data_IF_178660702845
#
_entry.id   IF_178660702845
#
_cell.length_a   1.000
_cell.length_b   1.000
_cell.length_c   1.000
_cell.angle_alpha   90.00
_cell.angle_beta   90.00
_cell.angle_gamma   90.00
#
_symmetry.space_group_name_H-M   'P 1'
#
loop_
_entity.id
_entity.type
_entity.pdbx_description
1 polymer ?
#
# COMPACT_ATOMS: atom_id res chain seq x y z
N UNK A 1 15.59 -10.35 19.01
CA UNK A 1 16.46 -9.62 18.28
C UNK A 1 15.38 -8.80 17.50
N UNK A 2 16.06 -7.53 17.08
CA UNK A 2 15.03 -6.26 16.75
C UNK A 2 14.64 -7.20 14.98
N UNK A 3 13.26 -6.99 14.57
CA UNK A 3 12.98 -7.27 13.59
C UNK A 3 12.07 -5.99 12.81
N UNK A 4 12.14 -6.43 11.22
CA UNK A 4 11.73 -5.21 10.77
C UNK A 4 10.79 -5.71 9.50
N UNK A 5 9.95 -5.24 9.05
CA UNK A 5 9.08 -5.24 7.81
C UNK A 5 9.48 -4.54 6.51
N UNK A 6 10.10 -5.25 5.62
CA UNK A 6 10.63 -4.24 4.29
C UNK A 6 9.24 -4.65 3.57
N UNK A 7 8.56 -3.38 2.99
CA UNK A 7 7.33 -3.15 1.78
C UNK A 7 7.87 -2.53 0.57
N UNK A 8 8.07 -3.38 -0.11
CA UNK A 8 8.57 -2.94 -1.90
C UNK A 8 7.31 -2.49 -2.58
N UNK A 9 7.27 -1.70 -3.83
CA UNK A 9 6.54 -1.13 -4.52
C UNK A 9 5.91 -2.51 -5.58
N UNK A 10 6.97 -3.10 -5.38
CA UNK A 10 6.72 -4.05 -6.81
C UNK A 10 7.67 -6.04 -6.54
N UNK A 11 7.03 -6.76 -6.78
CA UNK A 11 7.78 -7.80 -6.68
C UNK A 11 9.37 -8.36 -7.47
N UNK A 12 9.69 -7.63 -8.42
CA UNK A 12 10.92 -7.07 -8.62
C UNK A 12 12.12 -6.98 -7.80
N UNK A 13 11.80 -5.61 -7.18
CA UNK A 13 12.82 -5.06 -6.49
C UNK A 13 12.51 -5.18 -5.10
N UNK A 14 11.47 -6.07 -4.44
CA UNK A 14 11.90 -6.88 -3.52
C UNK A 14 12.74 -7.72 -3.47
N UNK A 15 13.10 -8.60 -4.53
CA UNK A 15 13.72 -9.65 -4.63
C UNK A 15 15.13 -9.64 -4.91
N UNK A 16 15.37 -7.70 -5.45
CA UNK A 16 16.58 -7.58 -5.81
C UNK A 16 17.18 -7.11 -4.35
N UNK A 17 16.54 -6.55 -3.51
CA UNK A 17 16.68 -6.29 -2.41
C UNK A 17 16.97 -7.29 -0.99
N UNK A 18 16.26 -8.56 -1.40
CA UNK A 18 16.25 -9.85 -0.75
C UNK A 18 17.68 -10.61 -1.07
N UNK A 19 18.58 -10.02 -2.22
CA UNK A 19 19.37 -11.08 -2.91
C UNK A 19 21.08 -9.95 -1.75
N UNK A 20 20.30 -8.61 -2.03
CA UNK A 20 21.58 -7.82 -1.52
C UNK A 20 21.47 -8.36 0.21
N UNK A 21 20.41 -7.98 0.94
CA UNK A 21 20.15 -8.19 2.53
C UNK A 21 20.92 -9.52 2.88
N UNK A 22 20.85 -11.15 1.59
CA UNK A 22 21.54 -12.41 2.29
C UNK A 22 22.65 -12.31 2.56
N UNK A 23 23.36 -11.10 1.84
CA UNK A 23 25.03 -11.21 2.01
C UNK A 23 25.58 -9.93 2.85
N UNK A 24 24.68 -9.36 3.27
CA UNK A 24 25.08 -8.34 4.67
C UNK A 24 24.62 -8.73 5.99
N UNK A 25 25.37 -8.95 7.09
CA UNK A 25 25.48 -8.86 8.17
C UNK A 25 24.38 -8.06 9.18
N UNK A 26 22.99 -7.73 8.93
CA UNK A 26 22.56 -6.85 9.85
C UNK A 26 22.07 -7.56 11.10
N UNK A 27 21.85 -6.15 11.93
CA UNK A 27 21.65 -6.48 13.47
C UNK A 27 19.96 -6.80 13.96
N UNK A 28 19.52 -7.09 12.61
CA UNK A 28 18.07 -7.08 12.60
C UNK A 28 17.72 -7.79 11.48
N UNK A 29 16.50 -8.62 11.42
CA UNK A 29 15.99 -9.90 10.66
C UNK A 29 14.88 -8.87 9.93
N UNK A 30 14.57 -8.93 8.61
CA UNK A 30 13.95 -8.49 7.72
C UNK A 30 12.97 -9.28 7.14
N UNK A 31 11.40 -9.62 7.34
CA UNK A 31 10.44 -10.17 6.94
C UNK A 31 10.18 -9.10 5.48
N UNK A 32 9.74 -9.64 4.47
CA UNK A 32 9.59 -9.19 2.96
C UNK A 32 7.97 -8.79 2.38
N UNK A 33 7.74 -7.84 1.70
CA UNK A 33 6.36 -8.08 1.42
C UNK A 33 6.88 -7.16 0.21
N UNK A 34 5.82 -7.11 -1.05
CA UNK A 34 5.48 -6.39 -1.99
C UNK A 34 3.86 -6.05 -2.44
N UNK A 35 3.55 -4.43 -2.69
CA UNK A 35 2.78 -4.41 -3.27
C UNK A 35 2.81 -4.75 -4.62
N UNK A 36 1.61 -4.29 -5.70
CA UNK A 36 1.71 -4.87 -6.77
C UNK A 36 0.68 -3.25 -7.51
N UNK A 37 1.33 -2.33 -7.01
CA UNK A 37 0.85 -1.15 -7.89
C UNK A 37 0.64 -0.87 -6.29
N UNK A 38 -0.81 0.67 -6.79
CA UNK A 38 -1.35 0.93 -6.23
C UNK A 38 -2.59 0.07 -5.05
N UNK A 39 -2.61 -0.11 -3.79
CA UNK A 39 -3.61 -1.26 -3.01
C UNK A 39 -4.90 -0.98 -3.05
N UNK A 40 -4.53 0.65 -2.83
CA UNK A 40 -6.19 1.34 -2.49
C UNK A 40 -6.27 2.37 -3.60
N UNK A 41 -7.33 2.67 -4.16
CA UNK A 41 -8.11 3.48 -4.80
C UNK A 41 -9.06 4.90 -3.96
N UNK A 42 -9.08 5.63 -4.76
CA UNK A 42 -10.44 6.84 -4.07
C UNK A 42 -11.45 6.07 -4.02
N UNK A 43 -12.30 6.49 -3.10
CA UNK A 43 -14.18 5.86 -3.51
C UNK A 43 -14.76 6.62 -4.41
N UNK A 44 -15.33 6.02 -5.41
CA UNK A 44 -15.85 6.54 -6.14
C UNK A 44 -17.34 7.65 -5.44
N UNK A 45 -17.52 8.71 -6.78
CA UNK A 45 -18.53 9.76 -6.06
C UNK A 45 -20.09 8.96 -5.35
N UNK A 46 -20.89 8.29 -5.89
CA UNK A 46 -21.56 7.58 -5.38
C UNK A 46 -21.21 6.85 -3.77
N UNK A 47 -20.32 6.61 -3.70
CA UNK A 47 -19.47 5.91 -2.49
C UNK A 47 -20.06 7.28 -1.47
N UNK A 48 -19.77 8.04 -1.67
CA UNK A 48 -19.50 9.40 -1.12
C UNK A 48 -21.13 10.11 -0.83
N UNK A 49 -21.63 10.23 -1.51
CA UNK A 49 -23.07 10.52 -1.46
C UNK A 49 -23.80 9.55 -3.08
N UNK A 50 -25.34 9.35 -2.30
CA UNK A 50 -26.08 8.32 -3.19
C UNK A 50 -26.66 9.26 -4.07
N UNK A 51 -26.87 9.96 -4.59
CA UNK A 51 -27.26 11.13 -5.64
C UNK A 51 -26.18 11.31 -6.64
N UNK A 52 -24.78 11.30 -6.33
CA UNK A 52 -23.81 11.26 -7.02
C UNK A 52 -23.88 10.29 -8.17
N UNK A 53 -24.34 9.02 -7.85
CA UNK A 53 -24.31 7.74 -9.01
C UNK A 53 -24.55 7.90 -10.06
N UNK A 54 -25.44 8.70 -10.20
CA UNK A 54 -26.26 9.50 -11.66
C UNK A 54 -25.34 10.30 -12.42
N UNK A 55 -24.95 10.30 -13.83
CA UNK A 55 -24.32 11.47 -14.29
C UNK A 55 -25.50 13.22 -14.55
N UNK A 56 -25.17 13.97 -13.89
CA UNK A 56 -26.17 15.08 -13.82
C UNK A 56 -25.00 16.36 -13.54
N UNK A 57 -25.49 17.51 -14.68
CA UNK A 57 -24.43 18.41 -14.42
C UNK A 57 -25.06 19.61 -13.36
N UNK A 58 -26.20 18.85 -13.04
CA UNK A 58 -26.51 19.99 -11.45
C UNK A 58 -25.89 19.41 -10.52
N UNK A 59 -25.25 17.69 -10.12
CA UNK A 59 -25.04 18.00 -9.11
C UNK A 59 -23.26 17.68 -9.23
N UNK A 60 -22.81 18.54 -10.11
CA UNK A 60 -21.31 19.26 -10.38
C UNK A 60 -21.09 20.74 -9.20
N UNK A 61 -19.97 20.34 -9.17
CA UNK A 61 -18.75 19.64 -8.79
C UNK A 61 -18.90 18.67 -7.87
N UNK A 62 -18.62 17.48 -7.61
CA UNK A 62 -18.23 16.50 -7.09
C UNK A 62 -17.27 16.33 -6.01
N UNK A 63 -17.50 17.17 -4.78
CA UNK A 63 -16.07 17.29 -4.25
C UNK A 63 -16.52 17.17 -2.55
N UNK A 64 -15.70 16.13 -2.23
CA UNK A 64 -16.52 15.37 -0.63
C UNK A 64 -15.59 15.96 0.22
N UNK A 65 -16.61 16.52 1.44
CA UNK A 65 -15.90 17.03 2.14
C UNK A 65 -14.23 16.28 2.75
N UNK A 66 -14.27 15.01 2.39
CA UNK A 66 -12.96 13.78 2.84
C UNK A 66 -12.91 13.31 2.05
N UNK A 67 -11.67 13.64 1.50
CA UNK A 67 -11.22 12.26 0.65
C UNK A 67 -11.28 10.69 1.31
N UNK A 68 -11.86 9.72 0.61
CA UNK A 68 -11.72 8.33 1.27
C UNK A 68 -11.42 7.60 0.38
N UNK A 69 -10.42 6.73 0.84
CA UNK A 69 -9.73 5.46 -0.25
C UNK A 69 -10.51 3.95 0.75
N UNK A 70 -10.51 3.23 -1.08
CA UNK A 70 -11.04 1.69 -0.81
C UNK A 70 -10.00 1.30 -1.30
N UNK A 71 -10.10 -0.44 -0.61
CA UNK A 71 -9.45 -1.28 -1.21
C UNK A 71 -9.18 -1.38 -2.57
N UNK A 72 -8.45 -1.53 -3.26
CA UNK A 72 -8.54 -2.22 -4.86
C UNK A 72 -9.04 -3.65 -5.11
N UNK A 73 -10.13 -4.20 -5.57
CA UNK A 73 -10.70 -4.98 -5.97
C UNK A 73 -9.44 -6.49 -5.98
N UNK A 74 -8.65 -5.69 -6.87
CA UNK A 74 -7.65 -6.54 -7.46
C UNK A 74 -6.48 -6.55 -6.85
N UNK A 75 -6.45 -5.90 -5.83
CA UNK A 75 -5.47 -5.99 -4.68
C UNK A 75 -5.66 -6.53 -3.45
N UNK A 76 -6.81 -6.32 -3.07
CA UNK A 76 -7.48 -6.84 -1.82
C UNK A 76 -6.99 -8.07 -1.13
N UNK A 77 -6.28 -9.19 -2.02
CA UNK A 77 -5.49 -10.37 -1.77
C UNK A 77 -4.07 -10.02 -0.73
N UNK A 78 -3.37 -8.92 -1.31
CA UNK A 78 -2.27 -8.23 -1.31
C UNK A 78 -2.60 -7.36 -0.18
N UNK A 79 -3.14 -6.77 -0.01
CA UNK A 79 -3.37 -5.91 1.10
C UNK A 79 -3.50 -7.08 2.36
N UNK A 80 -4.78 -7.81 2.64
CA UNK A 80 -5.01 -8.91 3.36
C UNK A 80 -3.39 -9.79 3.81
N UNK A 81 -2.66 -10.05 2.96
CA UNK A 81 -1.75 -10.49 3.63
C UNK A 81 -0.50 -9.83 4.33
N UNK A 82 -1.00 -8.39 3.73
CA UNK A 82 0.21 -7.57 3.94
C UNK A 82 -0.37 -6.83 5.69
N UNK A 83 -1.56 -6.37 5.74
CA UNK A 83 -2.17 -6.55 6.68
C UNK A 83 -2.64 -7.34 7.70
N UNK A 84 -2.43 -8.61 7.53
CA UNK A 84 -2.44 -9.73 8.32
C UNK A 84 -0.98 -9.78 9.51
N UNK A 85 0.42 -9.82 8.06
CA UNK A 85 1.33 -9.73 8.74
C UNK A 85 1.72 -8.68 9.50
N UNK A 86 1.55 -7.86 9.06
CA UNK A 86 1.90 -6.07 9.92
C UNK A 86 0.65 -6.44 11.96
N UNK A 87 -0.65 -7.10 11.18
CA UNK A 87 -1.16 -7.79 12.77
C UNK A 87 -0.53 -8.68 13.92
N UNK A 88 0.02 -9.72 13.02
CA UNK A 88 0.23 -10.75 13.32
C UNK A 88 1.41 -10.78 13.44
N UNK A 89 2.30 -10.43 12.97
CA UNK A 89 4.06 -10.37 13.48
C UNK A 89 4.31 -9.28 14.53
N UNK A 90 5.01 -9.00 15.48
CA UNK A 90 5.51 -8.06 15.95
C UNK A 90 6.86 -7.53 15.42
N UNK A 91 6.54 -6.16 14.84
CA UNK A 91 7.87 -5.48 13.77
C UNK A 91 8.16 -4.28 14.71
N UNK A 92 9.29 -4.19 14.98
CA UNK A 92 10.08 -2.93 15.50
C UNK A 92 10.02 -1.63 15.22
N UNK A 93 10.39 -1.87 13.44
CA UNK A 93 10.26 -0.83 12.68
C UNK A 93 9.62 -1.50 11.50
N UNK A 94 9.01 -0.51 10.19
CA UNK A 94 8.87 -0.79 8.33
C UNK A 94 9.60 0.22 7.84
N UNK A 95 10.19 -0.66 7.11
CA UNK A 95 10.99 -0.17 5.72
C UNK A 95 9.88 0.40 4.56
N UNK A 96 9.48 1.48 4.00
CA UNK A 96 9.43 1.56 2.59
C UNK A 96 10.19 1.74 1.97
N UNK A 97 10.21 1.32 0.45
CA UNK A 97 11.01 0.74 -0.40
C UNK A 97 10.73 0.72 -1.48
N UNK A 98 9.41 2.05 -1.56
CA UNK A 98 8.57 2.36 -2.80
C UNK A 98 9.55 3.29 -3.62
N UNK A 99 8.89 3.35 -4.95
CA UNK A 99 10.36 3.96 -5.89
C UNK A 99 10.09 5.44 -5.06
N UNK A 100 11.16 5.60 -5.54
CA UNK A 100 11.51 7.44 -5.13
C UNK A 100 11.04 8.39 -6.68
N UNK A 101 10.12 8.55 -6.21
CA UNK A 101 9.33 9.87 -7.14
C UNK A 101 10.31 11.16 -6.79
N UNK A 102 11.40 11.60 -7.35
CA UNK A 102 11.31 13.42 -7.49
C UNK A 102 10.19 14.15 -7.95
N UNK A 103 9.43 14.25 -7.04
CA UNK A 103 8.72 15.76 -7.95
C UNK A 103 9.15 16.97 -7.71
N UNK A 104 10.08 17.32 -8.79
CA UNK A 104 10.46 18.78 -9.00
C UNK A 104 9.29 19.47 -9.03
#
# INVERSE_FOLDING_TARGET
>A
MTKALLIAEKPSLMRDIQKVYKKLQLPFEIDFASFVGHVVELKEPHEYKPEWKKWDLNVLPMIPERYEFRVKKTAYKVYKEIEQLLKTNHYDFIINACDCALSL
#
